data_IF_543681046407
#
_entry.id   IF_543681046407
#
_cell.length_a   1.000
_cell.length_b   1.000
_cell.length_c   1.000
_cell.angle_alpha   90.00
_cell.angle_beta   90.00
_cell.angle_gamma   90.00
#
_symmetry.space_group_name_H-M   'P 1'
#
loop_
_entity.id
_entity.type
_entity.pdbx_description
1 polymer ?
#
# COMPACT_ATOMS: atom_id res chain seq x y z
N UNK A 1 4.34 8.79 0.75
CA UNK A 1 4.61 9.51 2.41
C UNK A 1 5.85 8.93 2.69
N UNK A 2 5.75 7.55 2.78
CA UNK A 2 6.82 6.41 3.84
C UNK A 2 8.22 6.98 2.42
N UNK A 3 7.88 6.84 0.99
CA UNK A 3 9.37 7.51 0.10
C UNK A 3 9.46 8.94 0.45
N UNK A 4 8.89 9.57 1.27
CA UNK A 4 9.00 11.15 1.47
C UNK A 4 9.93 11.47 3.16
N UNK A 5 9.68 10.36 4.59
CA UNK A 5 10.07 10.35 5.31
C UNK A 5 10.32 9.23 5.97
N UNK A 6 10.64 8.13 5.04
CA UNK A 6 11.16 7.07 5.56
C UNK A 6 12.49 7.13 5.44
N UNK A 7 13.53 6.12 6.46
CA UNK A 7 14.52 6.24 5.92
C UNK A 7 14.63 5.38 4.51
N UNK A 8 15.79 5.78 4.15
CA UNK A 8 16.39 5.22 2.63
C UNK A 8 17.77 4.24 2.87
N UNK A 9 17.68 3.08 3.00
CA UNK A 9 19.06 2.73 3.02
C UNK A 9 19.71 2.00 1.31
N UNK A 10 20.71 2.23 0.92
CA UNK A 10 20.91 1.82 -0.05
C UNK A 10 21.90 0.20 0.07
N UNK A 11 20.79 -0.64 -0.09
CA UNK A 11 21.74 -2.36 -0.34
C UNK A 11 22.15 -2.25 -1.52
N UNK A 12 23.77 -2.56 -1.00
CA UNK A 12 24.75 -3.71 -2.06
C UNK A 12 24.62 -4.86 -2.27
N UNK A 13 24.31 -5.60 -1.13
CA UNK A 13 23.62 -7.23 -1.54
C UNK A 13 22.19 -7.67 -1.41
N UNK A 14 22.10 -8.47 -2.11
CA UNK A 14 20.93 -9.22 -2.26
C UNK A 14 19.83 -9.06 -1.40
N UNK A 15 20.09 -9.05 0.22
CA UNK A 15 19.15 -8.90 1.11
C UNK A 15 19.73 -7.81 2.44
N UNK A 16 19.21 -7.41 2.74
CA UNK A 16 19.66 -6.10 3.97
C UNK A 16 18.97 -7.39 5.19
N UNK A 17 20.26 -6.79 6.08
CA UNK A 17 20.00 -7.16 7.55
C UNK A 17 19.61 -6.15 8.49
N UNK A 18 18.20 -6.31 8.92
CA UNK A 18 17.77 -5.37 10.31
C UNK A 18 17.95 -6.10 11.30
N UNK A 19 18.92 -5.51 12.17
CA UNK A 19 19.16 -5.75 13.52
C UNK A 19 17.64 -5.64 14.06
N UNK A 20 16.63 -6.17 15.30
CA UNK A 20 16.25 -5.43 16.03
C UNK A 20 16.28 -5.89 17.35
N UNK A 21 15.69 -5.27 17.91
CA UNK A 21 15.49 -5.11 19.43
C UNK A 21 14.26 -5.71 19.63
N UNK A 22 14.18 -6.97 20.31
CA UNK A 22 12.54 -7.81 20.36
C UNK A 22 12.06 -7.08 21.95
N UNK A 23 13.38 -7.77 22.78
CA UNK A 23 12.65 -7.34 24.69
C UNK A 23 13.79 -6.28 24.65
N UNK A 24 14.05 -5.40 25.72
CA UNK A 24 14.70 -4.64 26.69
C UNK A 24 15.10 -5.89 27.81
N UNK A 25 16.13 -5.78 27.90
CA UNK A 25 17.17 -6.25 29.41
C UNK A 25 16.49 -5.41 30.50
N UNK A 26 16.83 -5.85 31.64
CA UNK A 26 17.01 -5.26 33.18
C UNK A 26 15.60 -6.43 34.17
N UNK A 27 16.73 -5.96 35.03
CA UNK A 27 15.38 -6.78 36.37
C UNK A 27 14.93 -5.30 37.38
N UNK A 28 14.11 -4.96 37.28
CA UNK A 28 13.83 -4.35 38.80
C UNK A 28 13.81 -4.39 39.68
N UNK A 29 13.60 -4.49 40.64
CA UNK A 29 13.38 -4.87 42.01
C UNK A 29 13.53 -4.11 43.36
N UNK A 30 13.04 -4.74 44.51
CA UNK A 30 13.19 -3.51 45.99
C UNK A 30 14.80 -4.36 45.96
N UNK A 31 16.12 -3.44 46.58
CA UNK A 31 17.27 -4.07 46.57
C UNK A 31 17.51 -4.09 48.25
N UNK A 32 17.70 -4.57 49.10
CA UNK A 32 18.56 -4.69 50.34
C UNK A 32 19.96 -4.03 49.98
N UNK A 33 19.75 -3.09 50.67
CA UNK A 33 21.08 -1.98 51.10
C UNK A 33 21.62 -2.25 52.17
N UNK A 34 21.65 -3.53 53.35
CA UNK A 34 21.87 -4.16 53.96
C UNK A 34 23.05 -5.23 53.93
N UNK A 35 23.39 -5.22 53.52
CA UNK A 35 24.37 -6.53 52.96
C UNK A 35 23.82 -7.55 52.12
N UNK A 36 22.53 -7.31 51.81
CA UNK A 36 21.94 -8.97 50.53
C UNK A 36 22.35 -8.20 49.33
N UNK A 37 21.97 -9.42 48.35
CA UNK A 37 22.06 -9.36 47.32
C UNK A 37 21.56 -8.69 46.29
N UNK A 38 22.20 -7.79 45.38
CA UNK A 38 21.50 -7.16 44.24
C UNK A 38 20.69 -8.09 43.08
N UNK A 39 21.05 -8.94 42.75
CA UNK A 39 20.72 -10.48 42.32
C UNK A 39 21.17 -9.90 40.67
N UNK A 40 21.23 -10.85 39.51
CA UNK A 40 21.61 -10.74 38.13
C UNK A 40 20.11 -10.25 37.38
N UNK A 41 20.48 -9.01 37.01
CA UNK A 41 19.69 -8.90 35.63
C UNK A 41 19.33 -9.90 34.24
N UNK A 42 18.71 -9.58 33.33
CA UNK A 42 18.25 -10.13 32.02
C UNK A 42 19.04 -9.59 30.79
N UNK A 43 19.76 -9.93 30.09
CA UNK A 43 20.11 -9.45 28.66
C UNK A 43 18.78 -8.50 28.32
N UNK A 44 19.35 -8.03 27.12
CA UNK A 44 18.30 -7.70 25.98
C UNK A 44 18.10 -8.83 24.92
N UNK A 45 17.31 -9.14 24.44
CA UNK A 45 17.17 -9.81 23.09
C UNK A 45 16.83 -9.19 22.14
N UNK A 46 18.11 -9.93 21.06
CA UNK A 46 18.28 -9.24 19.68
C UNK A 46 17.42 -10.61 18.97
N UNK A 47 17.40 -10.22 17.33
CA UNK A 47 16.80 -10.82 16.06
C UNK A 47 17.57 -9.89 15.06
N UNK A 48 17.52 -10.59 13.54
CA UNK A 48 18.13 -9.66 12.89
C UNK A 48 16.69 -10.20 11.72
N UNK A 49 15.93 -9.06 11.15
CA UNK A 49 14.99 -9.63 10.12
C UNK A 49 15.96 -9.10 8.94
N UNK A 50 15.31 -10.00 7.74
CA UNK A 50 16.14 -10.18 6.70
C UNK A 50 15.19 -9.12 5.45
N UNK A 51 15.35 -8.38 4.73
CA UNK A 51 14.23 -7.46 3.59
C UNK A 51 14.85 -7.60 2.61
N UNK A 52 14.65 -8.29 1.59
CA UNK A 52 14.61 -8.64 0.11
C UNK A 52 14.21 -7.57 -0.81
N UNK A 53 14.87 -6.88 -1.94
CA UNK A 53 14.56 -5.83 -2.62
C UNK A 53 13.77 -6.68 -3.41
N UNK A 54 12.86 -6.35 -4.51
CA UNK A 54 11.69 -6.55 -5.16
C UNK A 54 11.94 -5.27 -6.44
N UNK A 55 12.07 -5.77 -7.53
CA UNK A 55 12.39 -5.41 -8.77
C UNK A 55 11.12 -5.07 -9.75
N UNK A 56 10.35 -4.10 -10.11
CA UNK A 56 9.67 -3.60 -10.70
C UNK A 56 9.82 -2.83 -12.20
N UNK A 57 9.59 -2.99 -12.79
CA UNK A 57 9.59 -2.11 -14.38
C UNK A 57 8.00 -1.78 -15.07
N UNK A 58 8.38 -0.64 -15.92
CA UNK A 58 7.32 -0.55 -16.72
C UNK A 58 7.62 -0.32 -18.42
N UNK A 59 6.92 -0.50 -19.61
CA UNK A 59 7.66 -0.70 -20.38
C UNK A 59 7.19 -0.27 -21.10
N UNK A 60 7.56 1.02 -22.08
CA UNK A 60 6.80 1.73 -22.83
C UNK A 60 7.31 1.67 -24.08
N UNK A 61 6.54 1.48 -25.42
CA UNK A 61 6.71 1.61 -27.08
C UNK A 61 5.95 2.64 -27.32
N UNK A 62 7.43 3.42 -28.69
CA UNK A 62 6.61 4.52 -29.03
C UNK A 62 6.90 3.85 -30.39
N UNK A 63 5.65 4.12 -31.59
CA UNK A 63 6.06 4.27 -32.81
C UNK A 63 7.11 5.56 -33.79
N UNK A 64 7.28 5.03 -34.89
CA UNK A 64 7.90 6.14 -35.70
C UNK A 64 7.11 6.74 -36.15
N UNK A 65 6.11 6.34 -36.11
CA UNK A 65 4.74 7.46 -37.18
C UNK A 65 4.49 8.59 -35.94
N UNK A 66 4.58 8.21 -34.73
CA UNK A 66 4.19 8.95 -33.64
C UNK A 66 4.94 9.86 -33.43
N UNK A 67 6.48 9.60 -33.77
CA UNK A 67 7.82 10.91 -33.68
C UNK A 67 7.91 11.49 -34.75
N UNK A 68 7.57 10.82 -36.21
CA UNK A 68 7.36 11.95 -37.51
C UNK A 68 6.17 12.70 -37.27
N UNK A 69 5.09 12.90 -36.64
CA UNK A 69 4.08 13.25 -36.35
C UNK A 69 4.05 14.20 -35.40
N UNK A 70 4.78 14.52 -34.38
CA UNK A 70 5.05 14.87 -33.62
C UNK A 70 6.42 15.72 -33.56
N UNK A 71 7.11 15.61 -34.31
CA UNK A 71 8.91 16.31 -34.77
C UNK A 71 8.22 17.75 -36.04
N UNK A 72 7.19 17.49 -36.33
CA UNK A 72 6.80 19.05 -37.25
C UNK A 72 6.24 20.36 -36.58
N UNK A 73 7.49 21.26 -36.53
CA UNK A 73 7.23 22.28 -35.69
C UNK A 73 6.39 23.07 -35.83
N UNK A 74 5.35 23.35 -36.71
CA UNK A 74 3.85 23.88 -36.89
C UNK A 74 2.38 23.18 -36.97
N UNK A 75 3.15 21.77 -36.55
CA UNK A 75 1.92 20.93 -36.56
C UNK A 75 1.50 20.36 -34.86
N UNK A 76 2.75 20.15 -34.29
CA UNK A 76 2.73 19.48 -32.77
C UNK A 76 2.62 20.68 -31.75
N UNK A 77 1.51 20.60 -31.18
CA UNK A 77 1.54 21.01 -30.08
C UNK A 77 2.81 21.07 -28.56
N UNK A 78 3.17 19.46 -28.81
CA UNK A 78 3.50 19.01 -28.05
C UNK A 78 4.70 18.21 -28.30
N UNK A 79 5.70 17.93 -27.93
CA UNK A 79 6.59 16.25 -28.51
C UNK A 79 6.17 15.17 -27.76
N UNK A 80 5.40 14.46 -28.89
CA UNK A 80 4.82 13.17 -28.16
C UNK A 80 5.61 11.68 -27.24
N UNK A 81 6.86 12.11 -27.68
CA UNK A 81 7.71 11.11 -27.05
C UNK A 81 7.69 11.62 -25.68
N UNK A 82 8.37 12.82 -24.99
CA UNK A 82 8.38 13.36 -24.43
C UNK A 82 7.32 13.64 -23.11
N UNK A 83 5.73 13.59 -23.88
CA UNK A 83 5.01 13.36 -22.96
C UNK A 83 4.60 12.39 -22.79
N UNK A 84 4.78 11.02 -23.66
CA UNK A 84 4.78 9.25 -23.10
C UNK A 84 6.02 9.15 -22.44
N UNK A 85 6.75 9.33 -22.23
CA UNK A 85 7.65 9.22 -21.28
C UNK A 85 7.31 9.59 -19.74
N UNK A 86 6.49 11.08 -20.13
CA UNK A 86 6.11 11.99 -18.85
C UNK A 86 4.75 11.33 -17.91
N UNK A 87 3.87 10.52 -19.19
CA UNK A 87 2.71 9.73 -18.58
C UNK A 87 3.28 8.49 -17.83
N UNK A 88 3.88 7.98 -18.61
CA UNK A 88 4.68 6.57 -18.38
C UNK A 88 5.11 6.56 -16.77
N UNK A 89 5.97 7.69 -16.51
CA UNK A 89 6.23 8.19 -15.10
C UNK A 89 5.35 8.50 -14.06
N UNK A 90 4.89 9.09 -14.30
CA UNK A 90 3.52 9.26 -13.53
C UNK A 90 2.39 8.33 -13.04
N UNK A 91 2.12 7.37 -13.67
CA UNK A 91 1.77 5.78 -13.80
C UNK A 91 2.47 4.31 -13.54
N UNK A 92 4.28 4.55 -13.35
CA UNK A 92 4.81 3.62 -12.88
C UNK A 92 4.50 4.17 -11.22
N UNK A 93 4.22 5.54 -11.27
CA UNK A 93 4.68 6.22 -9.55
C UNK A 93 3.15 5.73 -8.99
N UNK A 94 2.22 5.97 -9.86
CA UNK A 94 0.73 5.59 -9.18
C UNK A 94 0.62 3.51 -8.80
N UNK A 95 1.29 3.23 -10.21
CA UNK A 95 1.51 1.86 -9.69
C UNK A 95 2.07 1.07 -8.05
N UNK A 96 3.31 1.83 -8.11
CA UNK A 96 4.00 1.31 -6.56
C UNK A 96 3.10 1.85 -5.31
N UNK A 97 2.82 3.08 -5.73
CA UNK A 97 1.74 3.16 -4.37
C UNK A 97 0.41 2.47 -4.82
N UNK A 98 -0.09 1.86 -5.79
CA UNK A 98 -0.93 1.00 -5.16
C UNK A 98 -0.80 -0.45 -4.51
N UNK A 99 0.62 -0.78 -5.11
CA UNK A 99 1.31 -2.49 -4.41
C UNK A 99 1.86 -1.51 -3.22
N UNK A 100 1.76 -0.62 -2.78
CA UNK A 100 2.16 -0.42 -1.17
C UNK A 100 0.68 -0.44 -0.48
N UNK A 101 -0.18 -0.50 -1.26
CA UNK A 101 -1.17 -1.20 0.14
C UNK A 101 -1.86 -2.38 -0.25
N UNK A 102 -0.67 -3.58 -0.74
CA UNK A 102 -1.08 -5.13 -0.57
C UNK A 102 -0.56 -5.55 0.68
N UNK A 103 -0.30 -6.89 0.73
CA UNK A 103 -0.04 -7.82 1.82
C UNK A 103 1.35 -8.27 1.52
N UNK A 104 2.07 -7.79 0.29
CA UNK A 104 2.89 -8.48 0.60
C UNK A 104 3.45 -10.02 -0.84
N UNK A 105 1.82 -10.26 -1.09
CA UNK A 105 1.21 -11.13 -1.89
C UNK A 105 1.06 -10.86 -3.68
N UNK A 106 0.94 -9.60 -3.68
CA UNK A 106 0.89 -8.70 -4.96
C UNK A 106 -0.68 -9.01 -5.52
N UNK A 107 -1.55 -9.39 -4.35
CA UNK A 107 -3.16 -8.89 -4.50
C UNK A 107 -3.89 -7.92 -4.72
N UNK A 108 -3.63 -7.38 -6.08
CA UNK A 108 -4.82 -5.76 -6.13
C UNK A 108 -6.79 -5.94 -5.78
N UNK A 109 -7.13 -7.39 -5.89
CA UNK A 109 -8.54 -7.13 -5.34
C UNK A 109 -8.68 -8.60 -5.61
N UNK A 110 -9.74 -9.32 -5.08
CA UNK A 110 -10.61 -10.64 -5.06
C UNK A 110 -12.11 -9.91 -6.11
N UNK A 111 -12.45 -11.62 -6.51
CA UNK A 111 -13.52 -11.47 -7.99
C UNK A 111 -14.97 -11.59 -7.21
N UNK A 112 -15.69 -11.06 -6.92
CA UNK A 112 -16.89 -11.09 -6.28
C UNK A 112 -17.65 -11.88 -7.82
N UNK A 113 -17.94 -11.51 -8.64
CA UNK A 113 -18.77 -12.04 -9.76
C UNK A 113 -18.20 -11.90 -10.87
N UNK A 114 -18.46 -12.34 -12.10
CA UNK A 114 -17.96 -12.34 -13.18
C UNK A 114 -19.20 -12.66 -14.70
N UNK A 115 -19.00 -11.67 -15.26
CA UNK A 115 -19.87 -11.42 -16.29
C UNK A 115 -19.78 -11.67 -17.78
N UNK A 116 -20.27 -12.43 -18.22
CA UNK A 116 -19.52 -13.15 -19.68
C UNK A 116 -20.64 -12.79 -20.92
N UNK A 117 -21.65 -12.09 -20.35
CA UNK A 117 -22.64 -11.85 -21.78
C UNK A 117 -23.38 -10.30 -21.83
N UNK A 118 -23.38 -9.23 -23.05
CA UNK A 118 -24.24 -8.44 -23.04
C UNK A 118 -22.96 -7.27 -23.04
N UNK A 119 -21.80 -7.99 -23.63
CA UNK A 119 -20.19 -6.94 -22.99
C UNK A 119 -19.95 -6.56 -24.81
N UNK A 120 -18.83 -5.55 -24.27
CA UNK A 120 -19.01 -4.66 -25.61
C UNK A 120 -17.57 -5.60 -26.64
N UNK A 121 -17.89 -5.25 -27.94
CA UNK A 121 -16.91 -6.07 -28.61
C UNK A 121 -15.55 -5.89 -28.21
N UNK A 122 -14.75 -6.68 -28.61
CA UNK A 122 -13.39 -7.04 -27.64
C UNK A 122 -13.50 -6.95 -26.08
N UNK A 123 -14.17 -7.03 -25.20
CA UNK A 123 -14.47 -7.95 -23.88
C UNK A 123 -14.56 -8.77 -23.73
N UNK A 124 -13.73 -9.53 -23.06
CA UNK A 124 -13.88 -11.35 -22.95
C UNK A 124 -14.60 -11.36 -21.53
N UNK A 125 -14.30 -10.77 -20.33
CA UNK A 125 -15.42 -10.81 -19.11
C UNK A 125 -15.13 -9.07 -18.40
N UNK A 126 -16.52 -9.26 -17.78
CA UNK A 126 -16.56 -8.01 -16.46
C UNK A 126 -16.56 -9.02 -15.28
N UNK A 127 -15.15 -8.43 -14.54
CA UNK A 127 -15.13 -8.54 -13.14
C UNK A 127 -15.46 -7.91 -12.34
N UNK A 128 -16.89 -7.76 -11.44
CA UNK A 128 -17.19 -7.50 -10.57
C UNK A 128 -16.02 -7.56 -9.34
N UNK A 129 -15.56 -6.57 -8.63
CA UNK A 129 -14.50 -6.54 -7.61
C UNK A 129 -15.11 -6.71 -5.78
N UNK A 130 -14.79 -7.33 -5.27
CA UNK A 130 -15.51 -6.91 -4.04
C UNK A 130 -14.70 -5.91 -2.87
N UNK A 131 -15.31 -5.35 -2.10
CA UNK A 131 -15.31 -3.99 -1.79
C UNK A 131 -14.46 -4.33 -0.35
N UNK A 132 -13.68 -4.20 0.63
CA UNK A 132 -12.72 -3.39 -0.07
C UNK A 132 -11.68 -3.93 -0.67
N UNK A 133 -10.81 -3.45 -1.69
CA UNK A 133 -10.34 -2.33 -1.73
C UNK A 133 -11.79 -2.08 -3.19
N UNK A 134 -12.16 -2.87 -3.85
CA UNK A 134 -13.14 -2.63 -4.91
C UNK A 134 -11.97 -2.62 -6.33
N UNK A 135 -12.14 -1.84 -7.16
CA UNK A 135 -11.64 -1.45 -8.16
C UNK A 135 -10.65 -0.82 -8.41
N UNK A 136 -10.51 0.50 -7.73
CA UNK A 136 -9.31 1.34 -7.34
C UNK A 136 -7.75 1.15 -7.32
N UNK A 137 -7.38 -0.58 -6.95
CA UNK A 137 -6.20 -0.58 -7.56
C UNK A 137 -5.75 -0.63 -8.90
N UNK A 138 -6.21 -1.22 -10.00
CA UNK A 138 -6.56 -1.34 -11.18
C UNK A 138 -6.29 0.03 -11.93
N UNK A 139 -5.63 -0.30 -12.98
CA UNK A 139 -5.48 0.60 -14.05
C UNK A 139 -5.86 0.35 -15.74
N UNK A 140 -6.17 1.10 -16.69
CA UNK A 140 -6.25 0.78 -17.92
C UNK A 140 -5.10 0.25 -18.62
N UNK A 141 -5.51 -0.57 -19.18
CA UNK A 141 -4.39 -1.30 -20.16
C UNK A 141 -3.05 -2.53 -19.17
N UNK A 142 -3.60 -2.23 -17.79
CA UNK A 142 -2.95 -2.97 -17.24
C UNK A 142 -2.67 -4.83 -17.08
N UNK A 143 -1.92 -5.84 -17.74
CA UNK A 143 -1.55 -7.07 -17.29
C UNK A 143 -1.87 -7.57 -15.68
N UNK A 144 -2.40 -8.18 -15.72
CA UNK A 144 -2.95 -8.84 -14.52
C UNK A 144 -2.95 -10.35 -14.14
N UNK A 145 -2.75 -11.15 -13.33
CA UNK A 145 -2.64 -12.39 -13.75
C UNK A 145 -3.97 -12.62 -12.63
N UNK A 146 -4.74 -13.59 -12.86
CA UNK A 146 -5.96 -14.40 -11.90
C UNK A 146 -5.03 -15.67 -11.05
N UNK A 147 -5.42 -15.76 -10.17
CA UNK A 147 -5.31 -16.57 -8.85
C UNK A 147 -6.07 -17.54 -7.98
N UNK A 148 -6.18 -18.66 -7.98
CA UNK A 148 -7.34 -19.08 -6.99
C UNK A 148 -7.11 -18.70 -5.67
N UNK A 149 -7.98 -18.49 -4.75
CA UNK A 149 -7.92 -18.08 -3.52
C UNK A 149 -7.12 -18.23 -2.62
N UNK A 150 -6.40 -19.10 -2.41
CA UNK A 150 -4.87 -19.59 -1.77
C UNK A 150 -4.07 -19.59 -2.32
N UNK A 151 -4.11 -18.69 -3.57
CA UNK A 151 -2.45 -18.65 -3.64
C UNK A 151 -1.77 -19.17 -4.89
N UNK A 152 -2.08 -20.52 -4.87
CA UNK A 152 -1.57 -22.13 -5.62
C UNK A 152 -1.34 -22.20 -6.59
N UNK A 153 -2.53 -21.81 -7.62
CA UNK A 153 -2.64 -21.68 -8.64
C UNK A 153 -2.87 -20.74 -9.61
N UNK A 154 -2.40 -20.49 -10.38
CA UNK A 154 -1.89 -19.49 -11.47
C UNK A 154 -2.78 -19.94 -12.29
N UNK A 155 -4.24 -19.21 -12.84
CA UNK A 155 -5.23 -19.90 -13.70
C UNK A 155 -4.92 -18.93 -15.20
N UNK A 156 -4.35 -18.02 -15.14
CA UNK A 156 -3.28 -17.09 -16.29
C UNK A 156 -3.75 -15.88 -16.37
N UNK A 157 -3.31 -15.31 -17.78
CA UNK A 157 -2.99 -13.48 -17.49
C UNK A 157 -4.71 -12.83 -18.17
N UNK A 158 -4.68 -11.88 -18.42
CA UNK A 158 -5.51 -10.53 -18.95
C UNK A 158 -4.74 -9.32 -18.56
N UNK A 159 -5.37 -8.57 -19.99
CA UNK A 159 -4.93 -7.27 -20.21
C UNK A 159 -6.26 -6.48 -19.51
N UNK A 160 -6.38 -5.30 -18.53
CA UNK A 160 -7.98 -4.76 -18.15
C UNK A 160 -7.64 -3.73 -19.34
N UNK A 161 -9.22 -3.75 -19.75
CA UNK A 161 -9.63 -2.85 -20.82
C UNK A 161 -10.43 -1.36 -20.29
N UNK A 162 -10.73 -1.89 -19.01
CA UNK A 162 -11.89 -0.43 -18.44
C UNK A 162 -11.13 -0.74 -17.14
N UNK A 163 -11.69 0.12 -16.03
CA UNK A 163 -11.85 0.22 -14.79
C UNK A 163 -12.79 1.41 -14.66
N UNK A 164 -13.62 0.72 -13.79
CA UNK A 164 -14.85 1.48 -12.92
C UNK A 164 -14.88 1.29 -11.05
N UNK A 165 -13.93 2.30 -11.00
CA UNK A 165 -13.73 2.61 -9.58
C UNK A 165 -15.39 2.59 -8.66
N UNK A 166 -16.26 3.53 -9.30
CA UNK A 166 -17.16 3.55 -8.46
C UNK A 166 -18.41 2.76 -8.56
N UNK A 167 -18.51 1.34 -9.74
CA UNK A 167 -19.31 0.28 -9.66
C UNK A 167 -18.60 -0.75 -9.27
N UNK A 168 -17.02 -0.35 -8.82
CA UNK A 168 -15.84 -2.14 -8.51
C UNK A 168 -15.74 -2.60 -9.49
N UNK A 169 -15.67 -2.29 -10.96
CA UNK A 169 -15.80 -3.29 -12.08
C UNK A 169 -14.38 -3.29 -12.61
N UNK A 170 -13.65 -4.16 -13.29
CA UNK A 170 -12.72 -4.18 -14.46
C UNK A 170 -13.57 -4.71 -15.56
N UNK A 171 -13.26 -4.62 -16.64
CA UNK A 171 -13.15 -5.47 -17.97
C UNK A 171 -11.54 -5.39 -18.94
N UNK A 172 -12.22 -6.83 -18.94
CA UNK A 172 -10.99 -7.82 -19.41
C UNK A 172 -10.92 -8.18 -20.80
N UNK A 173 -9.37 -8.21 -21.67
CA UNK A 173 -9.63 -9.03 -23.08
C UNK A 173 -9.72 -10.40 -23.10
N UNK A 174 -9.35 -11.13 -21.98
CA UNK A 174 -9.27 -12.78 -21.66
C UNK A 174 -9.54 -13.31 -20.38
N UNK A 175 -10.55 -14.23 -20.91
CA UNK A 175 -11.30 -15.02 -19.46
C UNK A 175 -10.36 -16.35 -19.02
N UNK A 176 -9.17 -15.91 -18.20
CA UNK A 176 -8.33 -17.32 -17.77
C UNK A 176 -9.36 -18.72 -17.65
N UNK A 177 -8.76 -19.61 -17.98
CA UNK A 177 -9.51 -21.23 -17.87
C UNK A 177 -9.74 -20.94 -16.53
N UNK A 178 -11.01 -21.37 -15.96
CA UNK A 178 -11.06 -21.65 -14.72
C UNK A 178 -11.19 -20.87 -13.47
N UNK A 179 -11.32 -19.71 -14.37
CA UNK A 179 -11.83 -18.12 -13.19
C UNK A 179 -13.26 -18.49 -12.65
N UNK A 180 -13.39 -18.56 -11.49
CA UNK A 180 -14.29 -18.19 -10.55
C UNK A 180 -14.47 -17.52 -9.39
N UNK A 181 -15.69 -16.90 -8.83
CA UNK A 181 -15.65 -16.10 -7.63
C UNK A 181 -15.12 -16.66 -6.73
N UNK A 182 -14.56 -15.16 -5.52
CA UNK A 182 -13.03 -15.28 -4.88
C UNK A 182 -11.95 -15.75 -5.49
N UNK A 183 -12.01 -15.81 -6.80
CA UNK A 183 -10.54 -15.89 -7.26
C UNK A 183 -9.86 -14.32 -6.80
N UNK A 184 -8.73 -14.56 -7.05
CA UNK A 184 -7.40 -13.06 -6.49
C UNK A 184 -6.72 -12.56 -8.03
N UNK A 185 -7.02 -11.26 -7.77
CA UNK A 185 -6.21 -10.65 -9.32
C UNK A 185 -5.14 -10.47 -9.01
N UNK A 186 -4.03 -10.45 -9.28
CA UNK A 186 -2.49 -10.41 -8.78
C UNK A 186 -2.11 -9.22 -10.07
N UNK A 187 -0.57 -8.41 -9.80
CA UNK A 187 -0.45 -7.45 -11.10
C UNK A 187 0.90 -8.44 -11.73
N UNK A 188 0.90 -8.13 -12.51
CA UNK A 188 1.91 -8.96 -13.59
C UNK A 188 3.45 -9.11 -13.00
N UNK A 189 4.21 -10.33 -13.54
CA UNK A 189 5.52 -10.33 -13.20
C UNK A 189 5.35 -11.15 -12.21
N UNK A 190 4.51 -11.96 -11.43
CA UNK A 190 4.63 -13.04 -10.54
C UNK A 190 4.57 -14.49 -10.55
N UNK A 191 4.92 -15.33 -10.30
CA UNK A 191 5.47 -16.37 -10.58
C UNK A 191 5.36 -17.64 -9.42
N UNK A 192 4.61 -18.55 -9.92
CA UNK A 192 4.53 -19.57 -8.86
C UNK A 192 3.67 -19.56 -7.77
N UNK A 193 3.39 -20.84 -6.85
CA UNK A 193 2.82 -20.74 -5.70
C UNK A 193 3.16 -19.48 -4.66
N UNK A 194 2.43 -19.32 -3.91
CA UNK A 194 2.43 -18.24 -2.57
C UNK A 194 3.61 -16.89 -3.26
N UNK A 195 3.28 -16.00 -4.37
CA UNK A 195 3.89 -14.88 -5.03
C UNK A 195 4.44 -14.17 -3.90
N UNK A 196 5.53 -13.62 -4.34
CA UNK A 196 6.01 -12.28 -2.78
C UNK A 196 6.50 -11.25 -3.97
N UNK A 197 5.64 -9.96 -3.35
CA UNK A 197 5.97 -8.67 -4.29
C UNK A 197 6.48 -7.69 -2.79
N UNK A 198 5.60 -6.48 -3.15
CA UNK A 198 6.52 -5.61 -2.36
C UNK A 198 5.54 -5.50 -1.09
N UNK A 199 6.02 -5.92 0.40
CA UNK A 199 5.68 -5.67 1.59
C UNK A 199 4.95 -4.27 1.93
N UNK A 200 3.94 -4.23 1.58
CA UNK A 200 3.08 -2.98 2.05
C UNK A 200 2.61 -2.91 3.27
N UNK A 201 1.60 -1.82 3.73
CA UNK A 201 1.42 -1.26 4.42
C UNK A 201 0.41 -2.63 5.20
N UNK A 202 -0.51 -3.28 4.91
CA UNK A 202 -1.33 -4.48 5.03
C UNK A 202 -0.20 -5.62 5.70
N UNK A 203 1.03 -5.36 5.14
CA UNK A 203 2.07 -6.60 6.02
C UNK A 203 2.76 -6.04 6.92
N UNK A 204 2.98 -5.10 6.79
CA UNK A 204 3.53 -4.67 8.50
C UNK A 204 2.28 -4.27 8.99
N UNK A 205 1.19 -3.80 9.32
CA UNK A 205 0.56 -3.50 9.95
C UNK A 205 -0.43 -4.77 10.07
N UNK A 206 -0.26 -5.54 11.01
CA UNK A 206 -1.24 -6.31 10.82
C UNK A 206 -1.19 -7.44 12.56
N UNK A 207 -2.11 -7.81 13.25
CA UNK A 207 -2.23 -8.00 14.40
C UNK A 207 -1.88 -9.75 14.35
N UNK A 208 -1.71 -10.49 13.25
CA UNK A 208 -1.35 -11.78 13.23
C UNK A 208 -0.37 -12.42 14.04
N UNK A 209 -0.33 -13.12 15.06
CA UNK A 209 0.51 -13.50 15.61
C UNK A 209 0.99 -15.30 15.44
N UNK A 210 0.80 -15.37 14.34
CA UNK A 210 1.57 -16.57 13.16
C UNK A 210 1.76 -16.35 11.78
N UNK A 211 2.54 -17.23 11.27
CA UNK A 211 3.02 -16.70 9.96
C UNK A 211 4.50 -16.15 10.67
N UNK A 212 4.79 -16.22 8.77
CA UNK A 212 6.39 -15.42 8.65
C UNK A 212 6.56 -13.83 8.84
N UNK A 213 7.17 -13.07 9.38
CA UNK A 213 7.35 -11.82 8.97
C UNK A 213 9.21 -11.44 8.76
N UNK A 214 9.34 -10.51 7.82
CA UNK A 214 10.91 -10.42 7.37
C UNK A 214 11.36 -11.38 7.82
N UNK A 215 11.14 -13.28 7.45
CA UNK A 215 12.10 -13.97 7.48
C UNK A 215 12.04 -14.12 8.93
N UNK A 216 11.42 -13.54 10.37
CA UNK A 216 11.17 -14.04 11.44
C UNK A 216 9.77 -14.76 11.79
N UNK A 217 9.96 -16.19 12.84
CA UNK A 217 8.17 -16.13 13.24
C UNK A 217 8.11 -15.46 14.02
N UNK A 218 6.54 -15.29 13.40
CA UNK A 218 5.47 -14.41 14.19
C UNK A 218 5.06 -15.34 15.90
N UNK A 219 5.38 -16.77 15.80
CA UNK A 219 4.83 -17.40 17.19
C UNK A 219 5.90 -17.00 17.96
N UNK A 220 7.01 -16.80 17.62
CA UNK A 220 8.27 -16.75 18.65
C UNK A 220 8.24 -15.66 19.22
N UNK A 221 7.38 -14.32 18.64
CA UNK A 221 7.13 -13.05 19.06
C UNK A 221 5.96 -12.60 18.82
N UNK A 222 5.01 -13.20 19.53
CA UNK A 222 3.51 -12.73 19.03
C UNK A 222 2.93 -11.52 19.27
N UNK A 223 3.09 -11.05 20.59
CA UNK A 223 3.05 -9.41 20.93
C UNK A 223 4.27 -8.23 20.05
N UNK A 224 5.49 -8.53 19.87
CA UNK A 224 6.26 -7.55 19.65
C UNK A 224 6.43 -7.28 17.83
N UNK A 225 5.87 -8.44 17.50
CA UNK A 225 5.61 -8.41 16.16
C UNK A 225 4.14 -7.96 15.26
N UNK A 226 3.26 -7.98 16.19
CA UNK A 226 1.94 -7.95 16.50
C UNK A 226 1.59 -5.89 16.43
N UNK A 227 0.89 -5.78 15.52
CA UNK A 227 0.33 -4.32 15.60
C UNK A 227 -0.96 -4.28 16.23
N UNK A 228 -1.34 -3.81 17.52
CA UNK A 228 -2.42 -3.26 17.88
C UNK A 228 -3.67 -3.07 17.28
N UNK A 229 -4.74 -3.73 17.11
CA UNK A 229 -5.65 -3.31 15.97
C UNK A 229 -6.75 -3.36 16.68
N UNK A 230 -8.05 -2.81 16.40
CA UNK A 230 -9.40 -2.18 16.42
C UNK A 230 -10.58 -2.71 15.57
N UNK A 231 -11.64 -3.67 16.30
CA UNK A 231 -12.39 -3.94 15.51
C UNK A 231 -13.55 -2.81 15.19
N UNK A 232 -14.02 -2.27 14.01
CA UNK A 232 -14.81 -1.33 13.88
C UNK A 232 -16.04 -2.18 13.48
N UNK A 233 -16.41 -3.56 13.92
CA UNK A 233 -17.43 -4.31 13.63
C UNK A 233 -18.60 -3.59 12.85
N UNK A 234 -17.98 -3.38 11.13
CA UNK A 234 -18.84 -2.76 10.27
C UNK A 234 -19.85 -1.87 10.33
N UNK A 235 -19.00 -1.03 11.44
CA UNK A 235 -19.61 0.16 11.58
C UNK A 235 -19.12 1.57 11.47
N UNK A 236 -19.68 2.45 11.87
CA UNK A 236 -18.70 4.16 10.98
C UNK A 236 -18.13 4.04 12.28
N UNK A 237 -17.17 4.90 11.54
CA UNK A 237 -15.73 5.59 12.37
C UNK A 237 -16.10 6.63 13.69
N UNK A 238 -15.38 5.85 14.51
CA UNK A 238 -15.93 7.25 15.93
C UNK A 238 -14.91 7.52 16.62
N UNK A 239 -14.94 8.77 17.14
CA UNK A 239 -14.13 9.11 18.05
C UNK A 239 -13.89 7.98 19.50
N UNK A 240 -14.09 7.39 19.52
CA UNK A 240 -14.15 5.87 20.47
C UNK A 240 -12.93 5.12 19.78
N UNK A 241 -13.58 4.72 19.16
CA UNK A 241 -12.28 3.87 18.72
C UNK A 241 -11.04 4.28 17.82
N UNK A 242 -10.71 5.85 17.65
CA UNK A 242 -9.83 6.30 17.23
C UNK A 242 -8.77 6.70 18.82
N UNK A 243 -9.54 7.14 19.66
CA UNK A 243 -8.84 7.21 20.99
C UNK A 243 -8.24 5.90 21.24
N UNK A 244 -9.43 4.75 21.31
CA UNK A 244 -8.74 3.60 21.98
C UNK A 244 -7.50 2.78 21.14
N UNK A 245 -7.53 3.06 19.73
CA UNK A 245 -6.20 3.06 18.87
C UNK A 245 -4.68 3.33 19.46
N UNK A 246 -5.21 4.58 19.71
CA UNK A 246 -3.95 5.63 20.26
C UNK A 246 -3.40 4.87 21.62
N UNK A 247 -4.77 4.67 22.42
CA UNK A 247 -3.81 4.08 24.12
C UNK A 247 -3.62 2.74 24.06
N UNK A 248 -3.98 1.98 22.60
CA UNK A 248 -3.23 0.49 22.31
C UNK A 248 -1.67 0.94 22.06
N UNK A 249 -1.80 1.61 21.11
CA UNK A 249 -0.23 1.60 21.06
C UNK A 249 0.33 2.44 22.47
N UNK A 250 -0.07 3.26 22.67
CA UNK A 250 0.74 3.95 24.27
C UNK A 250 1.29 2.74 25.09
N UNK A 251 -0.15 1.74 25.27
CA UNK A 251 0.11 0.39 26.31
C UNK A 251 1.01 -0.18 25.64
N UNK A 252 1.55 -0.43 24.32
CA UNK A 252 2.01 -1.27 23.79
C UNK A 252 3.58 -0.99 23.84
N UNK A 253 3.82 0.27 23.91
CA UNK A 253 5.11 1.19 23.82
C UNK A 253 5.20 1.10 25.45
N UNK A 254 4.57 1.05 26.47
CA UNK A 254 4.94 1.94 28.41
C UNK A 254 4.94 3.12 28.11
N UNK A 255 4.41 3.72 26.56
CA UNK A 255 4.80 5.04 26.91
C UNK A 255 3.80 6.51 27.06
N UNK A 256 3.36 7.10 27.50
CA UNK A 256 2.23 8.12 27.62
C UNK A 256 2.12 9.31 25.95
N UNK A 257 3.92 8.90 25.35
CA UNK A 257 4.14 10.03 24.46
C UNK A 257 4.08 9.14 23.12
N UNK A 258 2.99 9.50 22.15
CA UNK A 258 2.71 9.27 20.66
C UNK A 258 3.09 10.47 20.01
N UNK A 259 4.02 10.58 19.75
CA UNK A 259 4.66 12.49 19.49
C UNK A 259 4.88 12.36 17.54
N UNK A 260 4.48 10.83 17.00
CA UNK A 260 4.44 10.74 15.49
C UNK A 260 3.93 10.06 14.96
N UNK A 261 2.65 9.91 15.54
CA UNK A 261 2.01 9.29 14.63
C UNK A 261 1.29 9.72 13.44
N UNK A 262 1.02 9.45 12.36
CA UNK A 262 0.14 9.63 11.13
C UNK A 262 -1.13 8.70 11.07
N UNK A 263 -2.20 9.48 11.09
CA UNK A 263 -3.79 8.51 10.58
C UNK A 263 -3.73 8.81 8.91
N UNK A 264 -3.50 7.28 8.34
CA UNK A 264 -3.19 7.17 7.11
C UNK A 264 -4.78 6.18 6.92
N UNK A 265 -5.57 6.88 5.73
CA UNK A 265 -7.17 6.82 5.51
C UNK A 265 -6.95 6.99 4.41
N UNK A 266 -8.28 6.22 3.60
CA UNK A 266 -9.25 6.35 2.38
C UNK A 266 -9.93 7.71 2.64
N UNK A 267 -10.14 7.98 1.07
CA UNK A 267 -11.07 9.33 1.12
C UNK A 267 -12.66 9.16 2.02
N UNK A 268 -13.10 8.03 1.82
CA UNK A 268 -14.00 7.24 2.41
C UNK A 268 -14.40 7.54 4.35
N UNK A 269 -13.49 7.41 4.40
CA UNK A 269 -13.29 7.16 6.05
C UNK A 269 -13.10 8.58 6.53
N UNK A 270 -12.01 9.33 5.73
CA UNK A 270 -12.02 10.74 5.76
C UNK A 270 -13.42 11.25 5.99
N UNK A 271 -13.98 11.49 5.01
CA UNK A 271 -15.37 12.19 5.15
C UNK A 271 -16.26 11.77 6.01
N UNK A 272 -16.31 10.58 6.23
CA UNK A 272 -17.23 10.15 7.68
C UNK A 272 -16.29 10.58 8.89
N UNK A 273 -15.11 11.30 9.13
CA UNK A 273 -14.76 11.61 9.91
C UNK A 273 -14.66 13.31 10.29
N UNK A 274 -15.70 14.08 9.02
CA UNK A 274 -15.27 14.98 8.50
C UNK A 274 -17.02 15.48 8.98
N UNK A 275 -17.93 14.72 8.69
CA UNK A 275 -19.13 14.38 8.88
C UNK A 275 -19.61 14.64 10.34
N UNK A 276 -18.85 14.00 10.88
CA UNK A 276 -18.66 13.56 12.89
C UNK A 276 -18.85 14.69 12.96
N UNK A 277 -17.31 15.50 12.57
CA UNK A 277 -17.08 17.30 13.16
C UNK A 277 -18.50 17.78 13.01
N UNK A 278 -18.73 18.08 11.95
CA UNK A 278 -20.06 19.08 11.83
C UNK A 278 -20.94 18.92 12.37
N UNK A 279 -21.83 17.59 12.87
CA UNK A 279 -22.70 16.99 13.50
C UNK A 279 -22.20 17.68 15.27
N UNK A 280 -21.26 17.32 15.49
CA UNK A 280 -20.84 17.94 16.99
C UNK A 280 -21.10 19.56 17.11
N UNK A 281 -20.56 20.33 16.24
CA UNK A 281 -20.78 21.76 16.19
C UNK A 281 -21.87 22.04 15.77
N UNK A 282 -22.57 21.68 15.46
CA UNK A 282 -24.44 21.57 15.30
C UNK A 282 -24.89 21.75 16.72
N UNK A 283 -24.53 20.41 17.69
CA UNK A 283 -25.05 20.38 19.05
C UNK A 283 -24.70 21.68 19.69
N UNK A 284 -23.16 21.79 19.79
CA UNK A 284 -22.54 22.92 20.33
C UNK A 284 -23.47 24.41 20.14
N UNK A 285 -23.56 24.59 18.43
CA UNK A 285 -24.24 25.85 18.33
C UNK A 285 -25.89 25.94 18.83
N UNK A 286 -26.83 24.64 18.88
CA UNK A 286 -27.98 24.77 19.40
C UNK A 286 -27.72 25.23 21.18
N UNK A 287 -26.77 24.38 21.87
CA UNK A 287 -26.76 24.75 23.17
C UNK A 287 -26.17 25.71 24.15
N UNK A 288 -25.45 26.41 23.54
CA UNK A 288 -24.48 27.29 23.54
C UNK A 288 -24.38 28.37 23.37
N UNK A 289 -25.56 29.66 22.93
CA UNK A 289 -25.07 30.79 22.64
C UNK A 289 -23.68 31.01 21.65
N UNK A 290 -23.06 30.01 21.30
CA UNK A 290 -21.53 30.03 20.81
C UNK A 290 -20.81 30.71 19.46
N UNK A 291 -19.75 31.29 19.58
CA UNK A 291 -19.19 32.28 18.75
C UNK A 291 -19.10 31.49 17.39
N UNK A 292 -19.54 32.39 16.28
CA UNK A 292 -18.78 31.81 14.85
C UNK A 292 -17.51 31.98 14.40
N UNK A 293 -16.38 31.40 15.67
CA UNK A 293 -15.05 31.89 16.07
C UNK A 293 -14.99 30.25 15.42
N UNK A 294 -15.61 28.99 16.33
CA UNK A 294 -15.58 27.63 16.42
C UNK A 294 -15.82 26.80 15.13
N UNK A 295 -16.34 27.34 14.56
CA UNK A 295 -16.56 26.62 13.07
C UNK A 295 -15.06 26.78 12.15
N UNK A 296 -14.51 27.84 12.59
CA UNK A 296 -13.19 27.99 11.78
C UNK A 296 -12.32 26.87 11.78
N UNK A 297 -12.60 26.19 13.41
CA UNK A 297 -11.19 25.11 13.71
C UNK A 297 -11.86 23.75 13.21
N UNK A 298 -12.62 23.53 12.59
CA UNK A 298 -13.15 22.42 11.64
C UNK A 298 -12.61 22.49 9.98
N UNK A 299 -12.46 23.31 10.01
CA UNK A 299 -12.03 23.92 8.06
C UNK A 299 -10.65 24.42 8.13
N UNK A 300 -9.85 24.83 9.22
CA UNK A 300 -8.51 25.41 8.92
C UNK A 300 -7.57 24.29 8.82
N UNK A 301 -7.14 23.95 7.50
CA UNK A 301 -6.34 23.15 7.00
C UNK A 301 -5.33 22.04 7.63
N UNK A 302 -5.11 21.96 9.11
CA UNK A 302 -5.06 20.88 9.18
C UNK A 302 -5.60 19.64 10.09
N UNK A 303 -5.61 19.08 8.88
CA UNK A 303 -7.02 17.74 9.74
C UNK A 303 -6.65 16.95 10.45
N UNK A 304 -7.32 16.42 11.72
CA UNK A 304 -6.74 15.44 12.51
C UNK A 304 -7.46 14.85 13.21
N UNK A 305 -7.45 13.37 13.91
CA UNK A 305 -8.38 12.44 14.41
C UNK A 305 -7.03 12.17 15.58
N UNK A 306 -8.36 13.24 16.90
CA UNK A 306 -7.85 13.12 17.90
C UNK A 306 -6.33 14.01 18.37
N UNK A 307 -6.03 14.64 17.69
CA UNK A 307 -4.28 15.25 17.25
C UNK A 307 -3.51 14.60 16.94
N UNK A 308 -3.81 13.81 16.22
CA UNK A 308 -3.17 12.47 14.98
C UNK A 308 -3.09 13.41 13.48
N UNK A 309 -2.44 13.78 12.79
CA UNK A 309 -2.72 14.71 11.32
C UNK A 309 -3.12 13.74 10.69
N UNK A 310 -4.13 13.61 9.84
CA UNK A 310 -5.04 12.97 8.55
C UNK A 310 -3.89 13.31 7.61
N UNK A 311 -4.07 12.10 6.47
CA UNK A 311 -3.22 11.62 5.09
C UNK A 311 -4.23 10.64 4.90
N UNK A 312 -4.86 11.40 3.59
CA UNK A 312 -5.77 10.20 2.59
C UNK A 312 -5.05 10.08 1.26
N UNK A 313 -5.34 8.78 0.67
CA UNK A 313 -5.00 8.32 -0.53
C UNK A 313 -6.49 7.50 -1.13
N UNK A 314 -6.48 8.00 -2.26
CA UNK A 314 -7.34 7.12 -3.07
C UNK A 314 -6.97 6.33 -3.37
N UNK A 315 -5.99 5.19 -3.30
CA UNK A 315 -5.39 3.94 -3.06
C UNK A 315 -5.32 2.84 -1.51
N UNK A 316 -5.63 4.12 -0.73
CA UNK A 316 -5.53 3.52 0.72
C UNK A 316 -7.12 2.58 1.14
N UNK A 317 -7.21 1.47 2.35
CA UNK A 317 -8.04 0.43 1.58
C UNK A 317 -9.22 1.50 3.05
N UNK A 318 -10.56 1.53 2.00
CA UNK A 318 -11.51 1.97 2.17
C UNK A 318 -12.34 1.66 3.50
N UNK A 319 -12.59 0.30 4.18
CA UNK A 319 -12.47 -0.08 6.00
C UNK A 319 -11.84 -0.10 6.82
N UNK A 320 -10.97 0.56 6.26
CA UNK A 320 -9.51 0.72 7.58
C UNK A 320 -9.23 2.28 7.24
N UNK A 321 -8.30 2.42 9.12
CA UNK A 321 -8.02 3.30 9.56
C UNK A 321 -6.34 3.26 9.73
N UNK A 322 -4.80 3.12 9.31
CA UNK A 322 -3.55 3.21 9.56
C UNK A 322 -3.38 4.01 10.53
N UNK A 323 -2.47 4.22 12.06
CA UNK A 323 -2.01 4.82 12.34
C UNK A 323 -0.58 4.51 12.74
N UNK A 324 0.30 5.19 11.49
CA UNK A 324 1.80 4.54 11.28
C UNK A 324 2.25 5.77 12.18
N UNK A 325 3.37 5.62 12.45
CA UNK A 325 4.91 5.98 13.21
C UNK A 325 5.99 5.64 12.04
N UNK A 326 5.93 7.07 11.57
CA UNK A 326 6.69 6.99 10.32
C UNK A 326 8.29 7.09 10.49
N UNK A 327 8.82 6.89 11.76
CA UNK A 327 10.34 7.39 12.46
C UNK A 327 10.56 6.10 12.42
N UNK A 328 9.58 4.63 12.02
CA UNK A 328 9.92 3.09 12.13
C UNK A 328 9.84 2.83 11.03
N UNK A 329 9.56 3.11 10.28
CA UNK A 329 9.67 2.79 8.37
C UNK A 329 10.75 3.32 7.35
N UNK A 330 11.30 2.11 6.99
CA UNK A 330 11.99 2.92 5.95
C UNK A 330 12.23 1.83 4.33
N UNK A 331 12.91 2.37 3.77
CA UNK A 331 12.90 1.53 2.20
C UNK A 331 14.66 1.35 2.39
N UNK A 332 14.42 -0.31 1.83
CA UNK A 332 15.55 -1.06 1.06
C UNK A 332 15.86 -0.78 -0.03
N UNK A 333 16.44 0.32 -0.73
CA UNK A 333 16.24 0.68 -2.11
C UNK A 333 18.02 0.14 -2.82
N UNK A 334 18.08 -1.12 -3.65
CA UNK A 334 18.96 -1.17 -4.83
C UNK A 334 19.10 -0.66 -5.66
N UNK A 335 17.98 -0.28 -6.26
CA UNK A 335 17.90 0.52 -7.69
C UNK A 335 17.12 1.45 -7.15
N UNK A 336 16.98 3.07 -7.68
CA UNK A 336 16.31 3.72 -7.50
C UNK A 336 15.34 4.14 -9.36
N UNK A 337 13.87 4.53 -9.42
CA UNK A 337 13.46 4.48 -10.18
C UNK A 337 14.41 5.21 -11.30
N UNK A 338 15.08 4.49 -12.06
CA UNK A 338 16.02 4.90 -13.42
C UNK A 338 15.35 4.31 -14.92
N UNK A 339 15.65 4.84 -16.23
CA UNK A 339 15.80 4.13 -17.48
C UNK A 339 16.38 2.74 -16.98
N UNK A 340 16.16 1.88 -17.59
CA UNK A 340 17.33 0.08 -18.11
C UNK A 340 18.41 0.83 -18.81
N UNK A 341 19.30 0.37 -18.49
CA UNK A 341 20.55 0.90 -19.39
C UNK A 341 21.31 -0.25 -19.66
N UNK A 342 21.73 -0.84 -20.67
CA UNK A 342 22.50 -1.83 -21.08
C UNK A 342 23.81 -1.18 -21.89
N UNK A 343 24.84 -1.23 -21.21
CA UNK A 343 26.03 -0.47 -22.36
C UNK A 343 25.69 0.91 -22.46
N UNK A 344 24.95 1.68 -21.63
CA UNK A 344 24.76 3.27 -22.35
C UNK A 344 23.94 3.56 -23.36
N UNK A 345 22.81 2.23 -23.73
CA UNK A 345 21.69 2.13 -24.39
C UNK A 345 20.54 1.82 -23.87
N UNK A 346 19.70 3.10 -23.58
CA UNK A 346 18.49 3.15 -22.74
C UNK A 346 17.22 3.03 -23.62
N UNK A 347 17.47 2.85 -25.19
CA UNK A 347 16.33 2.74 -25.94
C UNK A 347 16.34 1.45 -26.68
N UNK A 348 15.29 0.61 -27.04
CA UNK A 348 16.05 -1.10 -27.69
C UNK A 348 14.85 -1.19 -28.54
N UNK A 349 15.43 -1.47 -30.07
CA UNK A 349 14.93 -1.39 -31.20
C UNK A 349 13.55 -2.78 -30.90
N UNK A 350 12.76 -2.35 -31.37
CA UNK A 350 11.79 -4.10 -31.40
C UNK A 350 11.84 -4.85 -32.84
N UNK A 351 11.50 -6.01 -32.40
CA UNK A 351 11.66 -7.17 -33.39
C UNK A 351 10.74 -7.61 -33.65
N UNK A 352 10.37 -7.14 -35.28
CA UNK A 352 8.93 -7.89 -35.63
C UNK A 352 9.18 -9.58 -35.99
N UNK A 353 7.39 -10.82 -35.69
CA UNK A 353 7.80 -11.75 -35.89
C UNK A 353 8.69 -12.70 -37.02
N UNK A 354 8.73 -11.75 -37.93
CA UNK A 354 9.65 -11.99 -38.92
C UNK A 354 10.96 -11.72 -38.96
N UNK A 355 11.60 -11.65 -37.53
CA UNK A 355 13.00 -11.06 -37.45
C UNK A 355 13.71 -9.76 -37.77
N UNK A 356 12.57 -9.43 -38.70
CA UNK A 356 12.91 -7.42 -39.03
C UNK A 356 12.84 -6.59 -37.93
N UNK A 357 13.33 -5.31 -38.24
CA UNK A 357 13.15 -4.38 -37.31
C UNK A 357 11.88 -3.63 -37.74
N UNK A 358 11.11 -3.67 -36.22
CA UNK A 358 9.60 -2.85 -36.42
C UNK A 358 9.82 -1.04 -36.18
N UNK A 359 8.66 -0.59 -37.07
CA UNK A 359 8.73 0.66 -37.04
C UNK A 359 8.79 1.40 -35.44
N UNK A 360 9.00 0.85 -34.91
CA UNK A 360 8.76 1.17 -32.73
C UNK A 360 9.89 0.78 -32.48
N UNK A 361 10.41 1.41 -31.17
CA UNK A 361 11.05 1.26 -29.94
C UNK A 361 10.76 1.23 -28.48
N UNK A 362 11.59 0.39 -27.42
CA UNK A 362 11.19 0.64 -26.40
C UNK A 362 11.50 0.86 -25.46
N UNK A 363 11.34 1.38 -24.10
CA UNK A 363 12.33 1.66 -23.64
C UNK A 363 11.86 1.38 -22.08
N UNK A 364 12.77 1.41 -21.37
CA UNK A 364 12.04 0.44 -19.29
C UNK A 364 12.52 1.10 -18.24
N UNK A 365 11.82 1.63 -17.64
CA UNK A 365 11.54 2.27 -15.91
C UNK A 365 11.67 1.01 -14.93
N UNK A 366 12.96 1.54 -14.73
CA UNK A 366 13.21 -0.09 -13.48
C UNK A 366 13.29 0.71 -12.38
N UNK A 367 12.46 0.26 -10.64
CA UNK A 367 13.31 -0.01 -9.51
C UNK A 367 13.15 -1.04 -8.91
N UNK A 368 13.87 -1.03 -7.91
CA UNK A 368 14.22 -2.14 -7.34
C UNK A 368 14.61 -1.82 -5.55
N UNK A 369 13.41 -2.03 -4.78
CA UNK A 369 13.25 -1.71 -3.36
C UNK A 369 12.43 -2.48 -2.83
N UNK A 370 12.53 -2.19 -1.41
CA UNK A 370 11.74 -3.14 -0.07
C UNK A 370 10.82 -2.54 0.65
N UNK A 371 9.93 -1.96 1.51
CA UNK A 371 9.65 -1.66 2.31
C UNK A 371 9.75 -2.22 3.84
N UNK A 372 10.40 -1.52 4.95
CA UNK A 372 10.18 -2.74 5.96
C UNK A 372 10.47 -1.65 7.28
N UNK A 373 9.93 -2.37 8.18
CA UNK A 373 9.32 -1.93 9.42
C UNK A 373 10.18 -2.39 10.74
N UNK A 374 10.76 -1.69 11.41
CA UNK A 374 11.45 -2.04 12.53
C UNK A 374 10.80 -2.20 13.82
N UNK A 375 9.38 -1.86 13.77
CA UNK A 375 7.79 -2.02 15.36
C UNK A 375 7.41 -1.98 14.69
N UNK A 376 6.30 -3.13 14.56
CA UNK A 376 5.77 -3.03 14.47
C UNK A 376 4.05 -2.73 15.49
N UNK A 377 4.78 -2.93 16.43
CA UNK A 377 3.82 -2.52 17.42
C UNK A 377 3.46 -1.42 17.78
N UNK A 378 4.78 0.13 17.31
CA UNK A 378 4.68 1.66 17.16
C UNK A 378 3.85 1.99 16.78
N UNK A 379 2.89 1.28 15.74
CA UNK A 379 1.51 1.84 14.93
C UNK A 379 0.11 0.88 15.95
N UNK A 380 -1.32 1.35 15.16
CA UNK A 380 -2.03 0.65 15.45
C UNK A 380 -3.00 0.65 14.01
N UNK A 381 -4.01 -0.02 14.14
CA UNK A 381 -4.91 0.49 12.88
C UNK A 381 -6.41 -0.23 13.26
N UNK A 382 -7.40 0.66 12.95
CA UNK A 382 -8.60 -0.06 12.92
C UNK A 382 -9.33 -1.05 12.03
N UNK A 383 -9.83 -1.65 11.45
CA UNK A 383 -10.61 -2.55 10.51
C UNK A 383 -11.42 -2.78 10.69
N UNK A 384 -12.09 -3.27 9.21
CA UNK A 384 -13.76 -3.51 9.15
C UNK A 384 -14.74 -2.69 9.88
N UNK A 385 -14.37 -1.45 9.45
CA UNK A 385 -15.00 -0.16 8.98
C UNK A 385 -16.40 0.20 7.90
N UNK A 386 -17.45 0.40 8.22
CA UNK A 386 -18.43 0.53 7.35
C UNK A 386 -17.94 1.41 6.19
N UNK A 387 -18.13 1.36 5.02
CA UNK A 387 -17.73 1.87 4.00
C UNK A 387 -19.30 2.84 3.82
N UNK A 388 -19.13 4.25 3.87
CA UNK A 388 -20.37 4.88 3.64
C UNK A 388 -21.28 4.92 2.18
N UNK A 389 -22.30 5.08 2.54
CA UNK A 389 -23.24 4.93 1.55
C UNK A 389 -22.90 5.85 0.30
N UNK A 390 -22.78 5.96 -1.48
CA UNK A 390 -22.40 6.72 -1.75
C UNK A 390 -21.12 6.97 -2.58
N UNK A 391 -20.30 5.85 -2.18
CA UNK A 391 -18.96 5.15 -2.49
C UNK A 391 -18.92 3.88 -3.12
#
# INVERSE_FOLDING_TARGET
MIQQRGDVERVSSRNMRLPLQIRPGGKAGLANMDGGDLGRGSGTTYDVAQVTPVFFRDAVEITKLVEYASNAPDKAIENAAKREVKNAMVQFRSFLDKVMQTNGNGVLGTISTITTSGLPSGVAAQFNMAKPPGAQLFYYNQTVQVYDPTLTTNRGSANVLLVDPFNSLIQVDALPTGTSANDVVVHDGLTGAQPTSLFGILYHQTNATTGTWLNLNRATYPVELATPNVNGNNSALTPGAVRLAINKVRKSLGSNQVSKLIAYTSLEQEHQWEQLGVTISQIIKEGAGGRASDLDLLFTGDKSMAGVPIKSSINANQSRVDFLDLSHWGRAVMQDIDFYDVGGQTVFPIYGASGGLAAAYIFYFVTGFQVWNDSPRSGAYINNLAIPTGY
#
